data_IF_200653115404
#
_entry.id   IF_200653115404
#
_cell.length_a   1.000
_cell.length_b   1.000
_cell.length_c   1.000
_cell.angle_alpha   90.00
_cell.angle_beta   90.00
_cell.angle_gamma   90.00
#
_symmetry.space_group_name_H-M   'P 1'
#
loop_
_entity.id
_entity.type
_entity.pdbx_description
1 polymer ?
#
# COMPACT_ATOMS: atom_id res chain seq x y z
N UNK A 1 -11.53 3.47 1.21
CA UNK A 1 -12.56 4.43 2.87
C UNK A 1 -13.07 5.43 1.99
N UNK A 2 -12.96 6.47 1.31
CA UNK A 2 -13.85 7.32 0.54
C UNK A 2 -14.73 7.21 -0.25
N UNK A 3 -14.94 5.74 -0.83
CA UNK A 3 -15.56 5.50 -2.11
C UNK A 3 -16.05 4.34 -1.58
N UNK A 4 -16.37 3.98 -0.45
CA UNK A 4 -17.24 2.85 0.27
C UNK A 4 -18.50 2.91 0.01
N UNK A 5 -19.16 3.93 -0.68
CA UNK A 5 -21.09 4.06 -0.63
C UNK A 5 -20.70 3.74 -2.01
N UNK A 6 -19.91 3.58 -2.83
CA UNK A 6 -20.10 3.60 -4.39
C UNK A 6 -19.88 1.91 -4.84
N UNK A 7 -19.74 1.38 -4.19
CA UNK A 7 -19.39 -0.31 -4.80
C UNK A 7 -20.15 -1.42 -3.40
N UNK A 8 -20.89 -1.49 -4.50
CA UNK A 8 -22.01 -2.69 -3.43
C UNK A 8 -21.26 -4.30 -3.71
N UNK A 9 -21.56 -4.96 -3.21
CA UNK A 9 -20.87 -6.49 -3.15
C UNK A 9 -21.99 -7.05 -4.44
N UNK A 10 -21.66 -8.10 -4.89
CA UNK A 10 -22.93 -8.77 -5.69
C UNK A 10 -23.52 -9.72 -5.13
N UNK A 11 -23.26 -10.15 -4.29
CA UNK A 11 -23.52 -11.20 -3.27
C UNK A 11 -24.51 -10.33 -2.14
N UNK A 12 -25.48 -11.10 -2.23
CA UNK A 12 -26.97 -10.79 -1.72
C UNK A 12 -26.64 -10.79 -0.45
N UNK A 13 -25.54 -12.04 0.20
CA UNK A 13 -25.37 -12.38 2.06
C UNK A 13 -24.38 -11.23 2.62
N UNK A 14 -23.96 -10.65 1.57
CA UNK A 14 -22.89 -8.91 1.71
C UNK A 14 -23.43 -7.60 2.04
N UNK A 15 -24.67 -7.53 1.29
CA UNK A 15 -25.44 -6.59 0.93
C UNK A 15 -25.64 -5.78 2.12
N UNK A 16 -26.00 -6.03 3.21
CA UNK A 16 -26.12 -5.33 4.23
C UNK A 16 -24.63 -5.16 5.44
N UNK A 17 -23.67 -5.63 4.96
CA UNK A 17 -22.61 -5.99 5.46
C UNK A 17 -21.89 -4.57 5.18
N UNK A 18 -21.56 -3.31 6.12
CA UNK A 18 -20.88 -2.17 5.98
C UNK A 18 -19.33 -2.21 5.32
N UNK A 19 -19.14 -1.81 4.11
CA UNK A 19 -17.54 -1.88 3.47
C UNK A 19 -16.59 -0.78 3.99
N UNK A 20 -17.30 -0.05 5.20
CA UNK A 20 -16.71 1.00 5.68
C UNK A 20 -16.21 0.43 6.63
N UNK A 21 -14.51 0.41 6.84
CA UNK A 21 -13.24 0.51 7.95
C UNK A 21 -13.61 1.13 9.59
N UNK A 22 -13.99 0.65 10.10
CA UNK A 22 -13.50 1.27 11.48
C UNK A 22 -12.42 2.64 12.03
N UNK A 23 -11.52 2.38 11.11
CA UNK A 23 -9.86 2.94 11.03
C UNK A 23 -8.99 2.46 9.65
N UNK A 24 -8.19 3.38 9.17
CA UNK A 24 -7.28 3.29 8.40
C UNK A 24 -6.06 3.66 8.25
N UNK A 25 -5.31 3.01 8.25
CA UNK A 25 -3.81 3.08 7.96
C UNK A 25 -3.32 3.45 6.67
N UNK A 26 -3.00 4.56 6.41
CA UNK A 26 -2.39 4.95 4.78
C UNK A 26 -0.87 5.57 4.87
N UNK A 27 0.27 4.22 4.33
CA UNK A 27 1.34 4.32 4.12
C UNK A 27 1.87 4.71 2.92
N UNK A 28 2.55 6.21 2.90
CA UNK A 28 2.62 6.28 1.54
C UNK A 28 1.59 6.99 0.58
N UNK A 29 0.80 7.01 0.92
CA UNK A 29 -0.12 6.97 -0.28
C UNK A 29 0.04 7.26 -1.38
N UNK A 30 -1.09 6.89 -2.62
CA UNK A 30 -1.09 7.45 -3.29
C UNK A 30 -2.82 8.53 -3.72
N UNK A 31 -2.67 9.85 -3.78
CA UNK A 31 -3.68 10.22 -2.84
C UNK A 31 -4.43 10.79 -4.33
N UNK A 32 -3.61 11.90 -4.91
CA UNK A 32 -3.91 12.48 -6.21
C UNK A 32 -3.58 12.66 -7.39
N UNK A 33 -4.29 12.92 -8.10
CA UNK A 33 -4.35 12.60 -9.87
C UNK A 33 -3.64 13.74 -10.60
N UNK A 34 -3.72 14.92 -9.37
CA UNK A 34 -3.44 16.20 -9.63
C UNK A 34 -1.82 16.46 -10.57
N UNK A 35 -1.38 17.67 -9.54
CA UNK A 35 -0.02 18.25 -9.87
C UNK A 35 1.11 16.73 -9.44
N UNK A 36 1.00 16.52 -8.21
CA UNK A 36 1.44 15.30 -7.58
C UNK A 36 1.22 13.99 -7.77
N UNK A 37 0.59 14.03 -8.57
CA UNK A 37 0.21 12.49 -9.18
C UNK A 37 1.33 11.80 -9.17
N UNK A 38 1.32 10.54 -8.82
CA UNK A 38 1.65 9.14 -9.43
C UNK A 38 1.07 8.65 -10.38
N UNK A 39 1.56 9.54 -11.79
CA UNK A 39 1.04 8.67 -12.83
C UNK A 39 1.05 7.60 -13.44
N UNK A 40 1.72 6.61 -12.56
CA UNK A 40 1.99 5.43 -12.94
C UNK A 40 0.78 4.16 -12.70
N UNK A 41 0.53 5.09 -11.25
CA UNK A 41 -0.71 3.94 -10.55
C UNK A 41 -2.09 4.56 -11.74
N UNK A 42 -2.39 5.52 -11.66
CA UNK A 42 -3.40 5.78 -12.55
C UNK A 42 -3.25 5.23 -14.07
N UNK A 43 -2.05 4.78 -14.66
CA UNK A 43 -2.33 4.09 -15.31
C UNK A 43 -2.29 2.72 -15.18
N UNK A 44 -1.80 2.07 -14.41
CA UNK A 44 -1.67 0.67 -14.61
C UNK A 44 -3.80 0.56 -13.59
N UNK A 45 -4.12 1.41 -13.26
CA UNK A 45 -6.05 1.37 -13.23
C UNK A 45 -6.91 1.04 -14.00
N UNK A 46 -6.09 2.23 -14.57
CA UNK A 46 -7.61 2.35 -15.95
C UNK A 46 -7.12 2.68 -17.19
N UNK A 47 -5.72 2.24 -17.44
CA UNK A 47 -5.15 2.26 -19.18
C UNK A 47 -4.31 3.18 -19.32
N UNK A 48 -3.33 3.59 -20.61
CA UNK A 48 -3.01 4.28 -20.93
C UNK A 48 -3.13 5.77 -20.89
N UNK A 49 -4.44 5.84 -21.28
CA UNK A 49 -5.53 7.23 -21.34
C UNK A 49 -6.70 7.38 -20.47
N UNK A 50 -6.28 7.49 -19.25
CA UNK A 50 -7.75 7.92 -18.42
C UNK A 50 -8.26 9.09 -18.40
N UNK A 51 -9.59 8.64 -18.14
CA UNK A 51 -10.59 10.52 -18.81
C UNK A 51 -10.26 10.85 -17.43
N UNK A 52 -10.87 12.39 -17.38
CA UNK A 52 -10.95 13.39 -16.42
C UNK A 52 -11.68 12.94 -15.30
N UNK A 53 -12.69 12.10 -15.42
CA UNK A 53 -13.70 11.44 -14.71
C UNK A 53 -13.01 11.11 -13.75
N UNK A 54 -12.25 9.33 -14.20
CA UNK A 54 -11.66 8.33 -13.65
C UNK A 54 -10.02 9.32 -12.88
N UNK A 55 -10.21 9.87 -13.19
CA UNK A 55 -8.84 10.79 -12.94
C UNK A 55 -9.58 11.91 -11.41
N UNK A 56 -10.64 12.44 -11.65
CA UNK A 56 -10.69 13.22 -10.21
C UNK A 56 -11.72 12.22 -9.61
N UNK A 57 -12.54 11.14 -9.96
CA UNK A 57 -12.98 10.08 -8.97
C UNK A 57 -11.48 9.77 -7.78
N UNK A 58 -10.70 9.08 -8.76
CA UNK A 58 -9.61 8.30 -7.78
C UNK A 58 -8.30 9.76 -7.48
N UNK A 59 -9.38 11.73 -7.15
CA UNK A 59 -8.07 11.86 -6.50
C UNK A 59 -9.15 12.63 -4.85
N UNK A 60 -8.26 11.35 -4.48
CA UNK A 60 -9.36 11.18 -2.82
C UNK A 60 -9.60 12.01 -2.29
N UNK A 61 -8.55 13.24 -2.23
CA UNK A 61 -8.71 14.32 -1.67
C UNK A 61 -9.77 15.55 -1.50
N UNK A 62 -10.28 15.26 -2.82
CA UNK A 62 -11.98 15.39 -3.11
C UNK A 62 -12.97 14.91 -2.52
N UNK A 63 -12.88 13.78 -2.35
CA UNK A 63 -13.78 12.66 -1.70
C UNK A 63 -13.82 12.19 -0.47
N UNK A 64 -13.28 12.82 0.58
CA UNK A 64 -13.46 13.23 1.88
C UNK A 64 -14.33 13.84 2.23
N UNK A 65 -15.47 12.69 3.35
CA UNK A 65 -16.56 13.27 3.77
C UNK A 65 -16.45 13.36 5.71
N UNK A 66 -17.33 13.72 6.14
CA UNK A 66 -17.79 13.47 7.61
C UNK A 66 -17.83 12.04 7.72
N UNK A 67 -18.26 10.98 6.59
CA UNK A 67 -18.54 9.57 6.49
C UNK A 67 -17.04 8.70 6.49
N UNK A 68 -16.19 9.77 6.07
CA UNK A 68 -14.79 8.85 6.03
C UNK A 68 -14.16 8.68 7.26
N UNK A 69 -13.73 7.33 7.50
CA UNK A 69 -13.41 7.04 9.08
C UNK A 69 -12.07 7.90 9.12
N UNK A 70 -11.74 7.32 10.55
CA UNK A 70 -10.51 7.90 11.07
C UNK A 70 -9.41 7.35 10.13
N UNK A 71 -8.56 8.91 10.09
CA UNK A 71 -6.75 8.06 9.25
C UNK A 71 -6.05 8.33 10.26
N UNK A 72 -4.90 7.65 10.06
CA UNK A 72 -3.52 7.08 10.30
C UNK A 72 -2.66 7.33 9.12
N UNK A 73 -1.93 8.45 9.07
CA UNK A 73 -1.01 8.67 7.60
C UNK A 73 0.33 9.14 7.67
N UNK A 74 1.30 8.21 7.18
CA UNK A 74 2.44 7.86 6.99
C UNK A 74 3.55 8.58 6.15
N UNK A 75 4.45 8.95 5.50
CA UNK A 75 5.51 9.30 4.39
C UNK A 75 6.56 9.82 5.08
N UNK A 76 7.37 9.93 3.93
CA UNK A 76 8.77 10.56 4.25
C UNK A 76 8.73 11.67 3.18
N UNK A 77 9.55 12.54 3.46
CA UNK A 77 9.96 13.63 2.44
C UNK A 77 10.63 13.85 1.26
N UNK A 78 11.47 12.88 0.88
CA UNK A 78 12.52 12.27 0.17
C UNK A 78 11.78 11.12 -0.72
N UNK A 79 10.47 11.05 -0.06
CA UNK A 79 10.11 9.87 -1.62
C UNK A 79 9.67 10.37 -2.93
N UNK A 80 10.44 9.43 -3.86
CA UNK A 80 10.64 9.73 -5.14
C UNK A 80 9.90 9.40 -5.81
N UNK A 81 9.15 8.50 -5.30
CA UNK A 81 7.99 7.90 -6.18
C UNK A 81 6.36 8.68 -5.94
N UNK A 82 6.06 8.67 -4.60
CA UNK A 82 4.93 9.29 -4.28
C UNK A 82 5.49 10.52 -3.71
N UNK A 83 5.23 11.75 -4.35
CA UNK A 83 4.97 12.73 -3.40
C UNK A 83 4.50 13.08 -2.30
N UNK A 84 5.36 13.88 -1.16
CA UNK A 84 4.73 13.56 0.17
C UNK A 84 3.58 14.66 0.50
N UNK A 85 3.34 15.69 -0.74
CA UNK A 85 2.39 16.47 -1.30
C UNK A 85 0.65 15.35 -0.89
N UNK A 86 1.16 13.98 -1.55
CA UNK A 86 -0.21 13.32 -1.83
C UNK A 86 -0.73 13.22 -0.43
N UNK A 87 0.18 12.97 0.89
CA UNK A 87 -0.47 13.08 2.63
C UNK A 87 -0.57 14.25 2.78
N UNK A 88 -0.57 15.45 2.38
CA UNK A 88 -1.12 16.27 2.90
C UNK A 88 -1.59 17.00 2.57
N UNK A 89 -2.61 16.62 1.19
CA UNK A 89 -3.36 17.06 0.60
C UNK A 89 -4.42 16.13 1.29
N UNK A 90 -4.42 14.72 1.21
CA UNK A 90 -5.35 13.86 2.16
C UNK A 90 -5.41 14.53 3.51
N UNK A 91 -4.71 14.39 4.49
CA UNK A 91 -4.77 15.17 5.81
C UNK A 91 -5.82 16.86 6.03
N UNK A 92 -5.23 17.46 4.51
CA UNK A 92 -6.03 18.74 4.95
C UNK A 92 -7.65 18.57 4.75
N UNK A 93 -7.86 17.79 3.52
CA UNK A 93 -8.98 17.06 3.52
C UNK A 93 -9.54 16.69 4.39
N UNK A 94 -9.35 15.70 4.88
CA UNK A 94 -9.18 15.23 6.59
C UNK A 94 -9.68 16.47 7.57
N UNK A 95 -9.14 17.73 8.09
CA UNK A 95 -9.35 18.15 8.63
C UNK A 95 -10.60 19.26 8.25
N UNK A 96 -10.56 19.64 6.81
CA UNK A 96 -11.83 20.63 6.42
C UNK A 96 -13.37 19.71 6.81
N UNK A 97 -12.88 18.35 6.33
CA UNK A 97 -14.20 17.57 6.55
C UNK A 97 -14.62 17.15 7.91
N UNK A 98 -13.43 17.08 9.09
CA UNK A 98 -13.93 16.82 10.45
C UNK A 98 -13.65 15.51 10.89
N UNK A 99 -12.97 14.90 9.86
CA UNK A 99 -12.43 13.56 10.46
C UNK A 99 -11.29 13.32 10.91
N UNK A 100 -11.38 12.65 11.77
CA UNK A 100 -10.08 12.22 13.29
C UNK A 100 -9.21 11.61 11.75
N UNK A 101 -7.83 12.59 12.22
CA UNK A 101 -6.42 12.31 11.47
C UNK A 101 -5.54 12.45 12.62
N UNK A 102 -4.25 11.28 12.40
CA UNK A 102 -2.90 11.65 12.31
C UNK A 102 -2.26 11.69 11.11
N UNK A 103 -1.04 12.57 11.30
CA UNK A 103 -0.16 12.68 10.12
C UNK A 103 0.99 12.41 11.09
N UNK A 104 1.97 11.32 10.60
CA UNK A 104 3.97 11.48 10.43
C UNK A 104 4.54 11.97 9.44
N UNK A 105 5.18 12.45 9.38
CA UNK A 105 6.43 12.90 7.90
C UNK A 105 7.42 13.12 8.56
N UNK A 106 8.17 12.05 7.76
CA UNK A 106 9.72 11.48 8.42
C UNK A 106 10.78 12.19 7.35
N UNK A 107 11.77 13.11 7.94
CA UNK A 107 12.69 13.57 7.32
C UNK A 107 13.16 12.80 5.95
N UNK A 108 13.42 11.49 6.03
CA UNK A 108 14.33 10.83 4.57
C UNK A 108 13.73 9.48 4.89
N UNK A 109 13.68 9.20 3.71
CA UNK A 109 13.36 7.76 3.42
C UNK A 109 12.91 7.43 1.59
N UNK A 110 12.84 6.28 1.54
CA UNK A 110 12.76 5.86 -0.03
C UNK A 110 11.02 5.46 -0.09
N UNK A 111 10.46 5.36 -1.02
CA UNK A 111 9.20 4.75 -1.04
C UNK A 111 8.93 3.31 -0.42
N UNK A 112 8.13 3.08 0.11
CA UNK A 112 7.40 1.49 0.35
C UNK A 112 8.35 0.70 1.84
N UNK A 113 8.96 1.70 2.54
CA UNK A 113 9.66 1.49 3.65
C UNK A 113 9.02 0.43 4.37
N UNK A 114 7.62 0.03 4.11
CA UNK A 114 6.67 -0.91 5.05
C UNK A 114 6.72 -1.52 6.66
N UNK A 115 7.30 -1.96 7.33
CA UNK A 115 7.77 -1.72 8.81
C UNK A 115 8.98 -1.37 8.95
N UNK A 116 9.70 -0.94 8.16
CA UNK A 116 10.97 -0.23 8.39
C UNK A 116 11.77 -0.89 9.38
N UNK A 117 11.75 -2.41 9.41
CA UNK A 117 12.94 -2.99 10.03
C UNK A 117 13.65 -3.49 8.90
N UNK A 118 15.55 -4.36 10.12
CA UNK A 118 15.99 -4.70 9.43
C UNK A 118 16.02 -6.01 8.92
N UNK A 119 15.28 -7.04 9.43
CA UNK A 119 14.41 -8.00 8.25
C UNK A 119 13.33 -7.54 7.36
N UNK A 120 13.28 -6.56 7.53
CA UNK A 120 12.13 -6.14 5.93
C UNK A 120 13.54 -5.66 4.76
N UNK A 121 14.76 -4.76 5.47
CA UNK A 121 15.69 -4.48 4.31
C UNK A 121 16.16 -5.45 3.89
N UNK A 122 16.58 -6.86 4.74
CA UNK A 122 17.23 -7.77 4.71
C UNK A 122 16.44 -9.10 3.52
N UNK A 123 15.07 -8.00 3.89
CA UNK A 123 14.21 -9.36 2.64
C UNK A 123 13.89 -10.68 3.80
N UNK A 124 13.91 -10.45 5.05
CA UNK A 124 13.70 -12.01 5.76
C UNK A 124 12.40 -12.03 6.63
N UNK A 125 11.36 -11.20 6.31
CA UNK A 125 10.29 -11.14 6.66
C UNK A 125 9.26 -12.34 6.56
N UNK A 126 9.04 -12.78 7.68
CA UNK A 126 8.41 -14.27 7.23
C UNK A 126 8.97 -15.53 6.64
N UNK A 127 10.39 -15.45 6.48
CA UNK A 127 11.20 -16.30 6.02
C UNK A 127 11.86 -17.16 6.83
N UNK A 128 11.81 -18.17 6.46
CA UNK A 128 13.22 -19.27 7.03
C UNK A 128 14.03 -19.01 5.35
N UNK A 129 15.41 -19.16 5.67
CA UNK A 129 16.22 -18.92 5.19
C UNK A 129 16.47 -18.33 3.77
N UNK A 130 15.52 -17.06 3.93
CA UNK A 130 15.39 -16.51 2.19
C UNK A 130 14.57 -17.10 0.99
N UNK A 131 13.66 -17.89 1.25
CA UNK A 131 12.68 -18.63 0.37
C UNK A 131 11.44 -17.95 0.92
N UNK A 132 11.19 -17.25 -0.45
CA UNK A 132 9.78 -16.07 -0.25
C UNK A 132 8.84 -16.57 -0.36
N UNK A 133 8.57 -18.08 -0.86
CA UNK A 133 7.19 -18.67 -0.98
C UNK A 133 7.48 -20.53 -0.88
N UNK A 134 6.59 -20.84 -0.14
CA UNK A 134 6.72 -22.23 0.14
C UNK A 134 6.53 -22.75 -1.13
N UNK A 135 6.98 -24.41 -1.15
CA UNK A 135 6.38 -25.07 -2.10
C UNK A 135 5.21 -25.37 -2.31
N UNK A 136 4.19 -25.35 -1.47
CA UNK A 136 2.91 -25.24 -1.52
C UNK A 136 2.35 -24.50 -2.38
N UNK A 137 2.50 -22.84 -2.01
CA UNK A 137 2.61 -22.10 -2.53
C UNK A 137 2.55 -21.59 -3.90
N UNK A 138 4.27 -21.96 -4.28
CA UNK A 138 4.65 -21.75 -5.54
C UNK A 138 3.62 -23.05 -6.65
N UNK A 139 3.54 -24.05 -6.25
CA UNK A 139 2.36 -25.07 -6.72
C UNK A 139 1.44 -24.48 -7.30
N UNK A 140 0.70 -24.00 -5.62
CA UNK A 140 -0.94 -23.35 -5.99
C UNK A 140 -0.85 -22.16 -7.18
N UNK A 141 0.12 -21.26 -7.46
CA UNK A 141 0.40 -20.60 -8.10
C UNK A 141 0.24 -21.15 -9.60
N UNK A 142 1.11 -22.26 -9.83
CA UNK A 142 1.43 -23.01 -10.50
C UNK A 142 0.18 -23.29 -11.48
N UNK A 143 -0.74 -24.10 -10.87
CA UNK A 143 -1.91 -24.78 -10.78
C UNK A 143 -2.88 -23.25 -11.64
N UNK A 144 -3.40 -22.43 -10.70
CA UNK A 144 -3.99 -21.02 -11.01
C UNK A 144 -3.63 -20.54 -12.11
N UNK A 145 -2.30 -20.43 -12.75
CA UNK A 145 -2.21 -20.09 -13.95
C UNK A 145 -2.33 -20.49 -15.20
N UNK A 146 -1.82 -22.25 -14.99
CA UNK A 146 -2.41 -23.20 -15.89
C UNK A 146 -3.78 -23.09 -16.34
N UNK A 147 -4.56 -23.25 -15.20
CA UNK A 147 -6.07 -23.30 -15.24
C UNK A 147 -6.84 -21.95 -16.12
N UNK A 148 -6.06 -20.56 -15.93
CA UNK A 148 -6.32 -19.27 -16.70
C UNK A 148 -7.00 -18.18 -15.66
N UNK A 149 -6.79 -18.59 -14.23
CA UNK A 149 -7.59 -18.20 -12.93
C UNK A 149 -6.48 -17.34 -12.31
N UNK A 150 -5.26 -16.68 -13.24
CA UNK A 150 -4.74 -15.85 -12.74
C UNK A 150 -4.83 -14.38 -13.99
N UNK A 151 -4.92 -13.13 -13.75
CA UNK A 151 -4.49 -12.16 -15.02
C UNK A 151 -3.22 -12.21 -15.70
N UNK A 152 -2.46 -12.90 -15.16
CA UNK A 152 -1.34 -12.83 -15.84
C UNK A 152 -1.69 -13.85 -17.37
N UNK A 153 -1.06 -14.17 -18.62
CA UNK A 153 -0.85 -14.23 -19.83
C UNK A 153 0.03 -16.00 -19.46
N UNK A 154 -0.35 -17.01 -20.12
CA UNK A 154 0.73 -18.22 -19.75
C UNK A 154 1.75 -18.09 -19.77
N UNK A 155 2.56 -17.42 -20.73
CA UNK A 155 4.10 -17.12 -21.12
C UNK A 155 4.76 -16.41 -19.90
N UNK A 156 4.03 -15.40 -19.28
CA UNK A 156 3.94 -14.88 -17.71
C UNK A 156 4.40 -15.72 -16.81
N UNK A 157 3.30 -16.33 -16.64
CA UNK A 157 3.18 -17.73 -15.29
C UNK A 157 4.78 -18.08 -15.71
N UNK A 158 4.82 -18.42 -16.29
CA UNK A 158 6.36 -19.74 -16.61
C UNK A 158 7.27 -18.83 -16.38
N UNK A 159 7.75 -17.36 -16.93
CA UNK A 159 8.67 -17.03 -16.53
C UNK A 159 8.54 -16.19 -15.19
N UNK A 160 7.76 -16.15 -14.01
CA UNK A 160 7.13 -15.74 -13.18
C UNK A 160 7.46 -17.43 -12.09
N UNK A 161 7.34 -18.29 -12.11
CA UNK A 161 7.50 -20.03 -12.28
C UNK A 161 9.55 -19.86 -11.72
N UNK A 162 9.99 -19.42 -13.25
CA UNK A 162 11.39 -19.93 -13.35
C UNK A 162 11.99 -18.43 -12.24
N UNK A 163 11.46 -17.46 -11.92
CA UNK A 163 11.89 -16.61 -11.48
C UNK A 163 11.64 -16.83 -9.58
N UNK A 164 11.09 -17.71 -9.62
CA UNK A 164 10.28 -17.49 -7.80
C UNK A 164 9.77 -19.26 -8.06
N UNK A 165 10.50 -20.13 -8.60
CA UNK A 165 10.77 -21.48 -8.19
C UNK A 165 11.13 -21.58 -7.07
N UNK A 166 10.99 -22.87 -7.05
CA UNK A 166 11.30 -23.93 -5.64
C UNK A 166 12.85 -23.93 -5.43
N UNK A 167 13.69 -23.24 -4.39
CA UNK A 167 15.23 -23.61 -4.20
C UNK A 167 15.75 -21.97 -5.13
N UNK A 168 14.80 -21.09 -6.15
CA UNK A 168 15.49 -20.02 -6.48
C UNK A 168 15.81 -19.21 -5.15
N UNK A 169 16.91 -18.65 -5.00
CA UNK A 169 17.23 -17.34 -4.13
C UNK A 169 16.77 -15.86 -4.81
N UNK A 170 15.77 -15.04 -4.65
CA UNK A 170 15.22 -13.92 -4.94
C UNK A 170 16.44 -13.12 -5.18
N UNK A 171 17.03 -12.42 -5.96
CA UNK A 171 17.72 -11.62 -6.43
C UNK A 171 17.59 -10.18 -4.93
N UNK A 172 18.78 -9.82 -4.61
CA UNK A 172 18.75 -8.51 -3.61
C UNK A 172 18.16 -7.72 -4.32
N UNK A 173 17.25 -7.07 -3.96
CA UNK A 173 16.34 -5.98 -3.98
C UNK A 173 17.24 -4.25 -4.45
N UNK A 174 18.30 -4.60 -3.53
CA UNK A 174 19.69 -3.44 -3.14
C UNK A 174 20.81 -4.22 -3.24
N UNK A 175 21.51 -3.28 -3.30
CA UNK A 175 23.01 -3.58 -3.40
C UNK A 175 23.90 -3.38 -1.58
N UNK A 176 24.65 -3.47 -1.21
CA UNK A 176 24.51 -3.03 0.00
C UNK A 176 25.18 -1.95 0.34
N UNK A 177 25.66 -0.72 -0.81
CA UNK A 177 25.84 0.04 -0.74
C UNK A 177 24.42 1.02 -0.41
N UNK A 178 23.01 0.66 -1.31
CA UNK A 178 21.88 0.75 -0.98
C UNK A 178 21.44 0.62 0.38
N UNK A 179 21.46 -0.51 0.68
CA UNK A 179 21.09 -1.13 2.26
C UNK A 179 22.07 0.24 2.76
N UNK A 180 23.52 0.45 3.15
CA UNK A 180 23.49 1.43 4.06
C UNK A 180 23.12 2.52 4.43
N UNK A 181 22.44 3.07 2.90
CA UNK A 181 21.84 4.60 2.86
C UNK A 181 20.58 4.45 3.48
N UNK A 182 19.71 3.14 3.06
CA UNK A 182 18.45 2.95 3.59
C UNK A 182 18.30 2.88 5.45
N UNK A 183 19.35 2.19 5.81
CA UNK A 183 19.63 1.84 7.40
C UNK A 183 19.25 3.21 8.18
N UNK A 184 20.03 4.56 7.47
CA UNK A 184 20.48 5.47 8.50
C UNK A 184 18.78 6.14 8.74
N UNK A 185 17.96 5.58 7.77
CA UNK A 185 16.44 6.25 7.93
C UNK A 185 15.55 5.09 8.45
N UNK A 186 15.83 3.52 9.24
CA UNK A 186 15.13 2.83 9.65
C UNK A 186 14.41 3.19 10.75
N UNK A 187 15.38 3.27 11.35
CA UNK A 187 15.54 3.64 12.92
C UNK A 187 14.11 4.79 13.07
N UNK A 188 14.35 5.81 12.53
CA UNK A 188 13.37 7.21 12.58
C UNK A 188 12.31 6.58 11.99
N UNK A 189 11.82 6.03 10.88
CA UNK A 189 10.75 5.39 10.74
C UNK A 189 9.94 4.41 11.00
N UNK A 190 10.66 3.42 11.64
CA UNK A 190 10.00 2.43 11.89
C UNK A 190 9.29 2.82 13.59
N UNK A 191 9.22 4.04 13.84
CA UNK A 191 8.98 4.79 15.05
C UNK A 191 7.15 4.65 14.18
N UNK A 192 6.83 4.32 13.04
CA UNK A 192 5.51 4.49 12.83
C UNK A 192 4.53 3.56 13.36
N UNK A 193 4.93 2.52 13.52
CA UNK A 193 4.60 0.94 13.39
C UNK A 193 3.86 1.66 15.01
N UNK A 194 4.43 1.84 15.92
CA UNK A 194 4.29 1.82 17.18
C UNK A 194 2.85 3.18 17.63
N UNK A 195 3.32 4.20 17.01
CA UNK A 195 2.73 5.39 16.59
C UNK A 195 1.03 5.20 15.98
N UNK A 196 1.04 4.02 14.91
CA UNK A 196 -0.21 3.54 15.01
C UNK A 196 -1.17 2.96 15.90
N UNK A 197 -0.57 1.88 16.52
CA UNK A 197 -0.79 1.19 17.43
C UNK A 197 -1.48 2.06 18.61
N UNK A 198 -0.94 2.37 19.04
CA UNK A 198 -1.08 3.89 19.95
C UNK A 198 -2.74 4.66 20.03
N UNK A 199 -2.65 4.96 17.99
CA UNK A 199 -3.64 5.64 17.43
C UNK A 199 -4.55 5.01 17.51
N UNK A 200 -4.23 3.79 17.41
CA UNK A 200 -5.39 2.63 16.79
C UNK A 200 -6.59 2.56 18.07
N UNK A 201 -5.64 2.25 19.28
CA UNK A 201 -6.44 1.91 20.86
C UNK A 201 -7.64 3.01 20.82
N UNK A 202 -7.66 4.14 20.44
CA UNK A 202 -8.69 5.52 20.49
C UNK A 202 -9.87 5.34 20.06
N UNK A 203 -9.78 4.00 18.71
CA UNK A 203 -10.86 4.34 17.96
C UNK A 203 -11.61 2.88 17.66
N UNK A 204 -10.59 1.94 18.11
CA UNK A 204 -11.19 0.15 18.13
C UNK A 204 -10.89 -0.16 19.28
N UNK A 205 -12.59 -0.44 19.44
CA UNK A 205 -12.25 -1.17 20.98
C UNK A 205 -11.93 -2.47 21.11
N UNK A 206 -10.70 -2.53 21.71
CA UNK A 206 -10.12 -4.04 22.37
C UNK A 206 -10.93 -4.47 23.14
N UNK A 207 -11.79 -5.42 23.01
CA UNK A 207 -12.05 -6.10 23.83
C UNK A 207 -10.97 -7.26 24.91
#
# INVERSE_FOLDING_TARGET
CVHNKDVEDPEEAYQNISNRPDAAILSYPVITSGKYAHRDSFVALFGKEPSEQELDYMSLENHVTKDTPPCFLWQTVTDQTVPVENSYLFAQACAQAGVPFAQHVFSEGIHGLSVATEEWLEQNIGQEEGKRYTQEQVQMLAEAIEAGETPFPKEKGEELLVKFGIGCKKPARWTEKQKEGIRKTLKEVQSWTKLAEEWLEKYLEVE
#
